data_IF_324052144556
#
_entry.id   IF_324052144556
#
_cell.length_a   1.000
_cell.length_b   1.000
_cell.length_c   1.000
_cell.angle_alpha   90.00
_cell.angle_beta   90.00
_cell.angle_gamma   90.00
#
_symmetry.space_group_name_H-M   'P 1'
#
loop_
_entity.id
_entity.type
_entity.pdbx_description
1 polymer ?
#
# COMPACT_ATOMS: atom_id res chain seq x y z
N UNK A 1 -28.05 -11.62 -11.14
CA UNK A 1 -27.87 -11.50 -9.40
C UNK A 1 -26.52 -11.03 -9.64
N UNK A 2 -25.94 -10.38 -8.51
CA UNK A 2 -24.41 -10.23 -8.61
C UNK A 2 -23.67 -11.23 -8.16
N UNK A 3 -22.68 -11.64 -8.80
CA UNK A 3 -22.27 -13.31 -7.94
C UNK A 3 -21.33 -12.48 -6.68
N UNK A 4 -21.25 -13.33 -5.79
CA UNK A 4 -20.12 -13.03 -5.04
C UNK A 4 -18.62 -12.77 -5.00
N UNK A 5 -18.51 -12.96 -6.58
CA UNK A 5 -16.95 -12.86 -6.91
C UNK A 5 -17.26 -11.19 -7.92
N UNK A 6 -18.35 -10.32 -8.33
CA UNK A 6 -17.97 -9.22 -8.52
C UNK A 6 -18.00 -8.39 -7.22
N UNK A 7 -18.67 -8.68 -5.92
CA UNK A 7 -18.71 -8.44 -5.05
C UNK A 7 -17.58 -7.97 -4.40
N UNK A 8 -16.72 -8.95 -4.34
CA UNK A 8 -15.23 -9.48 -4.18
C UNK A 8 -14.84 -8.38 -4.69
N UNK A 9 -14.54 -8.39 -6.21
CA UNK A 9 -13.34 -7.74 -6.94
C UNK A 9 -13.84 -6.01 -6.56
N UNK A 10 -15.06 -5.56 -6.28
CA UNK A 10 -15.53 -4.38 -5.57
C UNK A 10 -14.82 -3.69 -5.08
N UNK A 11 -15.43 -4.61 -3.22
CA UNK A 11 -14.51 -3.66 -2.42
C UNK A 11 -12.74 -3.83 -2.46
N UNK A 12 -12.61 -4.62 -3.28
CA UNK A 12 -10.75 -4.86 -3.30
C UNK A 12 -10.51 -4.27 -3.75
N UNK A 13 -11.24 -3.32 -5.15
CA UNK A 13 -11.01 -2.24 -6.51
C UNK A 13 -11.48 -0.89 -5.47
N UNK A 14 -11.86 -0.74 -4.32
CA UNK A 14 -11.98 0.25 -3.27
C UNK A 14 -11.14 0.43 -2.24
N UNK A 15 -10.64 -0.49 -2.09
CA UNK A 15 -9.40 -0.66 -1.11
C UNK A 15 -7.82 -0.13 -1.46
N UNK A 16 -7.85 -0.65 -3.30
CA UNK A 16 -6.79 -0.36 -4.13
C UNK A 16 -7.11 1.30 -3.89
N UNK A 17 -7.83 1.99 -4.24
CA UNK A 17 -8.25 3.52 -4.65
C UNK A 17 -8.10 4.11 -3.11
N UNK A 18 -8.57 3.39 -1.66
CA UNK A 18 -8.30 3.96 -0.41
C UNK A 18 -6.31 3.83 -0.56
N UNK A 19 -5.87 3.19 -0.74
CA UNK A 19 -4.32 3.12 -0.39
C UNK A 19 -3.58 4.09 -1.47
N UNK A 20 -4.30 4.09 -2.96
CA UNK A 20 -3.85 5.44 -3.46
C UNK A 20 -3.84 6.74 -3.21
N UNK A 21 -5.34 6.86 -2.38
CA UNK A 21 -5.59 8.52 -2.25
C UNK A 21 -5.20 8.74 -0.72
N UNK A 22 -4.71 7.69 0.05
CA UNK A 22 -4.09 8.02 1.58
C UNK A 22 -2.87 8.40 1.15
N UNK A 23 -1.47 7.54 0.27
CA UNK A 23 -0.30 7.85 0.16
C UNK A 23 -0.49 8.91 -0.58
N UNK A 24 -1.07 9.13 -1.66
CA UNK A 24 -0.94 10.71 -2.45
C UNK A 24 -1.66 11.67 -2.58
N UNK A 25 -2.59 11.45 -1.58
CA UNK A 25 -3.54 12.34 -0.89
C UNK A 25 -2.50 13.22 0.33
N UNK A 26 -1.65 12.80 0.91
CA UNK A 26 -0.88 12.50 1.78
C UNK A 26 0.71 13.18 1.03
N UNK A 27 0.87 12.79 0.20
CA UNK A 27 1.99 13.16 -0.57
C UNK A 27 1.78 14.38 -1.28
N UNK A 28 0.59 14.77 -1.65
CA UNK A 28 0.65 16.23 -2.85
C UNK A 28 0.57 16.97 -0.97
N UNK A 29 -0.44 16.93 -0.12
CA UNK A 29 -0.78 17.43 0.72
C UNK A 29 0.72 18.09 1.36
N UNK A 30 2.19 17.36 1.73
CA UNK A 30 3.49 17.34 1.98
C UNK A 30 4.43 18.24 1.01
N UNK A 31 3.87 18.27 -0.83
CA UNK A 31 4.53 18.73 -1.84
C UNK A 31 3.54 20.67 -1.49
N UNK A 32 2.63 20.59 -1.31
CA UNK A 32 1.76 22.03 -1.21
C UNK A 32 2.80 22.80 0.43
N UNK A 33 2.83 22.14 1.31
CA UNK A 33 4.19 22.64 2.47
C UNK A 33 5.40 23.19 1.73
N UNK A 34 6.27 22.48 0.93
CA UNK A 34 7.62 22.83 0.57
C UNK A 34 7.73 24.32 0.41
N UNK A 35 7.01 25.11 -0.10
CA UNK A 35 7.22 26.32 -0.46
C UNK A 35 7.66 27.39 0.56
N UNK A 36 6.60 26.93 1.78
CA UNK A 36 6.49 27.37 3.06
C UNK A 36 7.66 26.78 4.08
N UNK A 37 8.74 25.75 3.60
CA UNK A 37 9.35 25.34 4.48
C UNK A 37 10.86 25.30 4.56
N UNK A 38 10.44 26.46 2.86
CA UNK A 38 12.38 26.69 2.49
C UNK A 38 12.39 28.31 2.28
N UNK A 39 11.47 28.96 3.00
CA UNK A 39 11.66 30.04 3.35
C UNK A 39 12.58 30.84 4.58
N UNK A 40 12.19 29.54 5.88
CA UNK A 40 12.87 29.66 6.77
C UNK A 40 13.52 28.72 6.95
N UNK A 41 14.81 29.25 7.65
CA UNK A 41 16.19 27.90 8.34
C UNK A 41 15.38 27.85 9.66
N UNK A 42 14.95 28.19 10.08
CA UNK A 42 14.08 27.58 11.94
C UNK A 42 13.43 26.19 11.08
N UNK A 43 12.62 25.95 9.62
CA UNK A 43 11.88 24.99 9.51
C UNK A 43 12.79 23.40 8.76
N UNK A 44 14.23 23.86 8.69
CA UNK A 44 14.95 22.57 8.16
C UNK A 44 14.71 21.59 8.74
N UNK A 45 14.72 20.87 9.89
CA UNK A 45 14.64 19.97 10.93
C UNK A 45 13.12 19.17 10.15
N UNK A 46 11.69 20.24 9.90
CA UNK A 46 10.70 20.04 9.43
C UNK A 46 10.55 19.22 8.00
N UNK A 47 11.35 20.12 7.41
CA UNK A 47 11.77 20.19 5.73
C UNK A 47 11.75 19.29 5.16
N UNK A 48 13.40 18.33 6.42
CA UNK A 48 13.88 16.92 6.21
C UNK A 48 13.23 16.13 6.65
N UNK A 49 12.11 15.95 7.77
CA UNK A 49 10.72 15.10 8.09
C UNK A 49 9.67 14.97 6.84
N UNK A 50 9.09 16.19 6.22
CA UNK A 50 8.28 15.98 5.24
C UNK A 50 9.29 15.30 3.79
N UNK A 51 10.52 15.92 3.26
CA UNK A 51 11.02 14.77 2.24
C UNK A 51 11.12 13.39 2.30
N UNK A 52 11.26 13.10 4.05
CA UNK A 52 11.39 11.48 4.12
C UNK A 52 10.52 11.05 3.99
N UNK A 53 8.98 11.48 4.53
CA UNK A 53 7.27 11.61 4.46
C UNK A 53 6.97 11.04 2.97
N UNK A 54 7.97 12.12 1.51
CA UNK A 54 7.07 11.91 0.54
C UNK A 54 8.08 10.46 -0.25
N UNK A 55 9.56 10.49 0.22
CA UNK A 55 10.00 8.83 -0.05
C UNK A 55 8.85 8.06 0.63
N UNK A 56 8.78 7.77 1.50
CA UNK A 56 7.79 6.98 2.48
C UNK A 56 6.58 6.57 1.44
N UNK A 57 5.71 7.77 1.28
CA UNK A 57 4.51 7.85 0.67
C UNK A 57 4.36 7.16 -0.81
N UNK A 58 5.83 7.56 -1.48
CA UNK A 58 6.07 7.39 -3.07
C UNK A 58 6.28 5.70 -2.80
N UNK A 59 7.16 5.01 -2.20
CA UNK A 59 7.11 3.38 -1.90
C UNK A 59 5.72 2.97 -1.78
N UNK A 60 4.74 3.96 -1.10
CA UNK A 60 3.59 2.78 -0.27
C UNK A 60 2.53 3.17 -1.45
N UNK A 61 2.80 4.17 -2.46
CA UNK A 61 2.19 4.04 -3.69
C UNK A 61 2.67 2.72 -4.42
N UNK A 62 3.85 2.24 -4.59
CA UNK A 62 4.51 1.98 -5.56
C UNK A 62 4.17 0.28 -5.26
N UNK A 63 3.96 0.29 -3.67
CA UNK A 63 3.31 -1.07 -3.00
C UNK A 63 2.06 -1.55 -3.50
N UNK A 64 1.01 0.13 -3.79
CA UNK A 64 -0.25 -0.12 -3.65
C UNK A 64 -0.49 -0.62 -5.68
N UNK A 65 -0.18 -0.14 -6.28
CA UNK A 65 0.13 -0.89 -7.63
C UNK A 65 -0.08 -2.03 -7.70
N UNK A 66 1.71 -2.43 -6.97
CA UNK A 66 1.98 -3.60 -6.88
C UNK A 66 0.89 -5.05 -6.77
N UNK A 67 0.75 -4.62 -5.14
CA UNK A 67 -0.91 -4.74 -4.51
C UNK A 67 -1.93 -5.15 -5.71
N UNK A 68 -2.21 -4.42 -6.58
CA UNK A 68 -3.41 -4.20 -7.50
C UNK A 68 -3.08 -5.53 -8.52
N UNK A 69 -2.02 -4.94 -9.05
CA UNK A 69 -1.60 -6.43 -10.22
C UNK A 69 -0.85 -7.22 -9.62
N UNK A 70 -0.83 -8.10 -8.83
CA UNK A 70 -1.24 -9.60 -7.66
C UNK A 70 -2.09 -9.21 -7.69
N UNK A 71 -2.83 -8.89 -7.15
CA UNK A 71 -4.80 -9.40 -7.02
C UNK A 71 -5.16 -9.56 -8.14
N UNK A 72 -5.08 -8.86 -9.32
CA UNK A 72 -5.95 -9.33 -10.66
C UNK A 72 -5.39 -10.50 -10.70
N UNK A 73 -4.16 -10.89 -10.66
CA UNK A 73 -3.36 -12.52 -10.96
C UNK A 73 -3.61 -13.40 -9.91
N UNK A 74 -3.74 -13.41 -8.72
CA UNK A 74 -4.79 -14.19 -7.63
C UNK A 74 -5.93 -14.57 -8.41
N UNK A 75 -6.98 -13.64 -8.56
CA UNK A 75 -8.11 -13.71 -8.96
C UNK A 75 -8.23 -14.94 -10.45
N UNK A 76 -7.24 -14.87 -11.30
CA UNK A 76 -7.15 -15.07 -12.87
C UNK A 76 -6.32 -17.06 -12.16
N UNK A 77 -5.73 -17.17 -10.89
CA UNK A 77 -5.29 -18.42 -10.75
C UNK A 77 -6.15 -19.26 -9.67
N UNK A 78 -7.62 -18.50 -9.09
CA UNK A 78 -8.33 -18.84 -8.39
C UNK A 78 -9.95 -19.20 -9.71
N UNK A 79 -9.49 -18.45 -11.13
CA UNK A 79 -10.93 -19.03 -11.96
C UNK A 79 -10.34 -20.20 -12.87
N UNK A 80 -8.83 -20.06 -13.31
CA UNK A 80 -8.43 -21.68 -13.92
C UNK A 80 -8.26 -22.70 -13.01
N UNK A 81 -8.08 -22.71 -11.41
CA UNK A 81 -8.04 -23.85 -10.56
C UNK A 81 -10.12 -23.92 -10.72
N UNK A 82 -10.86 -23.41 -11.07
CA UNK A 82 -12.31 -23.47 -11.39
C UNK A 82 -12.31 -24.07 -12.16
N UNK A 83 -11.77 -23.84 -13.25
CA UNK A 83 -12.42 -23.94 -14.92
C UNK A 83 -11.70 -25.35 -15.02
N UNK A 84 -10.17 -25.96 -14.81
CA UNK A 84 -9.30 -26.85 -15.49
C UNK A 84 -9.14 -28.04 -13.95
N UNK A 85 -9.69 -27.87 -12.78
CA UNK A 85 -10.24 -28.77 -12.09
C UNK A 85 -10.80 -28.37 -10.91
N UNK A 86 -11.87 -29.55 -10.13
CA UNK A 86 -12.20 -29.61 -9.01
C UNK A 86 -11.21 -29.02 -7.92
N UNK A 87 -10.37 -29.20 -7.94
CA UNK A 87 -9.62 -28.91 -6.97
C UNK A 87 -8.43 -27.68 -7.00
N UNK A 88 -9.01 -27.32 -5.71
CA UNK A 88 -8.61 -25.83 -4.91
C UNK A 88 -7.24 -25.57 -5.63
N UNK A 89 -6.56 -24.56 -5.88
CA UNK A 89 -5.25 -23.61 -6.28
C UNK A 89 -3.95 -24.48 -5.45
N UNK A 90 -3.10 -25.04 -5.45
CA UNK A 90 -1.80 -25.30 -5.11
C UNK A 90 -1.33 -24.25 -3.79
N UNK A 91 -1.65 -24.80 -2.66
CA UNK A 91 -1.53 -23.77 -1.32
C UNK A 91 -0.03 -23.65 -1.38
N UNK A 92 0.50 -21.90 -1.20
CA UNK A 92 1.31 -21.58 -0.88
C UNK A 92 2.35 -22.58 -0.45
N UNK A 93 3.59 -23.06 -0.33
CA UNK A 93 4.55 -23.94 0.66
C UNK A 93 5.52 -22.64 0.89
N UNK A 94 5.51 -22.12 2.42
CA UNK A 94 6.30 -21.55 3.18
C UNK A 94 7.41 -21.62 4.63
N UNK A 95 8.60 -21.71 4.06
CA UNK A 95 9.00 -22.56 5.33
C UNK A 95 8.55 -24.20 5.73
N UNK A 96 8.13 -24.52 5.08
CA UNK A 96 7.53 -26.28 4.98
C UNK A 96 5.71 -26.23 5.30
N UNK A 97 5.11 -24.76 5.76
CA UNK A 97 3.99 -24.75 5.92
C UNK A 97 3.14 -24.78 4.63
N UNK A 98 2.05 -25.24 4.88
CA UNK A 98 1.16 -24.96 3.43
C UNK A 98 -0.02 -24.09 3.89
N UNK A 99 0.24 -22.49 3.58
CA UNK A 99 -0.91 -21.64 3.31
C UNK A 99 -2.14 -21.95 2.90
N UNK A 100 -3.17 -21.45 3.30
CA UNK A 100 -4.55 -21.61 2.60
C UNK A 100 -4.46 -21.03 1.04
N UNK A 101 -3.65 -20.14 1.18
CA UNK A 101 -4.07 -19.17 -0.16
C UNK A 101 -2.72 -19.63 -1.41
N UNK A 102 -2.96 -19.28 -2.45
CA UNK A 102 -1.56 -19.42 -3.71
C UNK A 102 -1.20 -18.29 -2.87
N UNK A 103 0.50 -18.75 -3.53
CA UNK A 103 1.86 -17.46 -3.49
C UNK A 103 1.60 -16.14 -3.64
N UNK A 104 0.82 -16.42 -4.67
CA UNK A 104 0.21 -14.74 -5.74
C UNK A 104 -0.45 -13.88 -4.64
N UNK A 105 -1.34 -14.49 -4.27
CA UNK A 105 -2.31 -13.82 -3.28
C UNK A 105 -1.69 -13.41 -1.92
N UNK A 106 -1.06 -14.30 -1.50
CA UNK A 106 -0.20 -13.93 -0.36
C UNK A 106 0.94 -12.50 -0.59
N UNK A 107 1.63 -13.09 -1.30
CA UNK A 107 2.50 -11.70 -1.91
C UNK A 107 1.86 -10.03 -1.99
N UNK A 108 0.47 -10.16 -3.12
CA UNK A 108 -0.40 -9.22 -2.89
C UNK A 108 -0.83 -8.49 -1.22
N UNK A 109 -1.45 -9.48 0.02
CA UNK A 109 -1.32 -9.09 1.20
C UNK A 109 -0.20 -8.22 1.77
N UNK A 110 0.94 -9.17 1.24
CA UNK A 110 2.27 -8.51 1.93
C UNK A 110 2.42 -6.96 1.35
N UNK A 111 2.24 -6.68 -0.27
CA UNK A 111 2.26 -5.79 -0.66
C UNK A 111 1.18 -4.28 -0.40
N UNK A 112 0.04 -5.29 0.13
CA UNK A 112 -0.96 -3.92 0.79
C UNK A 112 -0.78 -3.53 2.06
N UNK A 113 0.62 -4.35 2.88
CA UNK A 113 0.18 -4.02 4.71
C UNK A 113 1.76 -3.41 4.52
N UNK A 114 2.27 -3.32 3.24
CA UNK A 114 3.53 -2.81 3.19
C UNK A 114 3.49 -1.28 2.54
N UNK A 115 1.93 -0.98 2.00
CA UNK A 115 1.76 0.10 1.84
C UNK A 115 1.29 0.84 2.95
N UNK A 116 0.23 0.66 3.76
CA UNK A 116 0.04 0.92 5.08
C UNK A 116 1.00 1.03 5.85
N UNK A 117 2.49 0.41 5.78
CA UNK A 117 3.50 0.55 7.00
C UNK A 117 4.09 1.86 6.00
N UNK A 118 4.31 1.84 5.12
CA UNK A 118 4.87 3.71 4.46
C UNK A 118 3.87 4.41 4.67
N UNK A 119 2.40 4.45 4.85
CA UNK A 119 1.88 5.59 4.95
C UNK A 119 1.91 6.31 6.64
N UNK A 120 2.04 5.40 7.59
CA UNK A 120 2.36 5.06 9.44
C UNK A 120 3.83 5.43 9.04
N UNK A 121 4.64 5.02 8.75
CA UNK A 121 6.13 5.59 8.81
C UNK A 121 6.28 7.19 8.26
N UNK A 122 5.80 7.55 7.30
CA UNK A 122 6.24 8.52 6.34
C UNK A 122 5.41 9.34 7.65
N UNK A 123 4.14 9.50 7.99
CA UNK A 123 3.67 10.31 8.99
C UNK A 123 3.94 10.50 10.26
N UNK A 124 4.76 9.53 10.59
CA UNK A 124 5.88 9.46 12.30
C UNK A 124 6.88 10.34 11.71
N UNK A 125 7.31 10.39 10.85
CA UNK A 125 8.78 10.98 10.09
C UNK A 125 8.25 12.43 9.97
N UNK A 126 7.37 12.66 9.62
CA UNK A 126 6.54 14.46 9.82
C UNK A 126 6.29 14.75 11.03
N UNK A 127 5.55 14.18 11.80
CA UNK A 127 5.32 14.21 13.18
C UNK A 127 6.27 14.72 14.13
N UNK A 128 7.35 13.48 14.23
CA UNK A 128 8.66 13.61 14.79
C UNK A 128 9.59 15.03 14.40
N UNK A 129 9.38 15.11 13.11
CA UNK A 129 10.15 16.27 12.72
C UNK A 129 9.82 17.55 13.15
N UNK A 130 8.32 17.57 13.07
CA UNK A 130 7.22 18.85 13.34
C UNK A 130 7.27 19.18 14.85
N UNK A 131 7.80 17.76 15.78
CA UNK A 131 7.92 18.25 17.28
C UNK A 131 9.52 18.79 17.70
N UNK A 132 10.45 18.37 16.52
CA UNK A 132 11.50 18.61 16.54
C UNK A 132 11.76 20.49 16.33
N UNK A 133 10.93 20.79 15.64
CA UNK A 133 10.74 22.62 15.10
C UNK A 133 10.35 23.19 16.37
N UNK A 134 9.40 22.64 17.14
CA UNK A 134 8.73 23.50 18.11
C UNK A 134 9.42 23.90 19.38
N UNK A 135 9.93 22.78 19.79
CA UNK A 135 11.21 22.86 21.02
C UNK A 135 12.57 22.96 20.44
#
# INVERSE_FOLDING_TARGET
MTTGKEIRAGIDSEQVRGLLLINGGAAVALIALIPFLLDSEAFLPLARGVFAGLVAFQLGLVFAVLHNRLRRKCSLEYERAESDSPNWPDPCRIFGWKAQEPCVCMRSTLFMWLSVGCFILGGLFVAISGFKTLG
#
